data_IF_899023883179
#
_entry.id   IF_899023883179
#
_cell.length_a   1.000
_cell.length_b   1.000
_cell.length_c   1.000
_cell.angle_alpha   90.00
_cell.angle_beta   90.00
_cell.angle_gamma   90.00
#
_symmetry.space_group_name_H-M   'P 1'
#
loop_
_entity.id
_entity.type
_entity.pdbx_description
1 polymer ?
#
# COMPACT_ATOMS: atom_id res chain seq x y z
N UNK A 1 8.26 -27.81 17.90
CA UNK A 1 8.52 -26.54 17.53
C UNK A 1 8.34 -25.39 18.48
N UNK A 2 8.61 -24.53 18.17
CA UNK A 2 9.03 -23.10 18.64
C UNK A 2 7.46 -22.60 19.34
N UNK A 3 6.67 -22.90 19.57
CA UNK A 3 5.45 -21.97 20.12
C UNK A 3 5.48 -21.02 21.16
N UNK A 4 6.18 -21.50 22.10
CA UNK A 4 6.48 -20.31 22.80
C UNK A 4 7.33 -19.34 22.69
N UNK A 5 8.38 -20.02 21.84
CA UNK A 5 9.73 -18.73 21.25
C UNK A 5 8.58 -17.81 20.60
N UNK A 6 7.65 -17.95 20.05
CA UNK A 6 7.63 -17.31 19.00
C UNK A 6 6.35 -16.06 19.53
N UNK A 7 5.70 -16.50 20.79
CA UNK A 7 4.64 -15.40 21.46
C UNK A 7 5.02 -14.01 21.11
N UNK A 8 5.84 -13.64 21.19
CA UNK A 8 6.32 -12.39 21.77
C UNK A 8 6.60 -12.14 20.42
N UNK A 9 6.78 -12.45 18.77
CA UNK A 9 6.99 -12.44 17.45
C UNK A 9 6.09 -12.30 17.05
N UNK A 10 5.14 -13.59 17.38
CA UNK A 10 3.85 -13.65 16.80
C UNK A 10 3.17 -12.33 17.35
N UNK A 11 3.22 -11.60 18.43
CA UNK A 11 2.20 -10.24 18.15
C UNK A 11 3.23 -9.47 17.76
N UNK A 12 4.37 -8.90 17.79
CA UNK A 12 4.60 -8.14 17.24
C UNK A 12 4.90 -8.56 15.42
N UNK A 13 4.19 -9.54 14.79
CA UNK A 13 4.36 -9.62 13.77
C UNK A 13 2.74 -9.21 13.33
N UNK A 14 1.83 -8.96 14.16
CA UNK A 14 0.58 -9.09 14.25
C UNK A 14 0.23 -7.39 14.47
N UNK A 15 1.04 -6.78 15.09
CA UNK A 15 0.99 -5.44 15.38
C UNK A 15 1.53 -4.56 14.16
N UNK A 16 2.49 -5.04 13.44
CA UNK A 16 3.59 -4.89 12.07
C UNK A 16 1.75 -4.95 11.14
N UNK A 17 1.47 -6.17 10.89
CA UNK A 17 0.48 -6.69 10.13
C UNK A 17 -0.68 -5.31 10.13
N UNK A 18 -0.90 -4.93 11.71
CA UNK A 18 -2.00 -4.28 12.01
C UNK A 18 -1.84 -2.70 11.20
N UNK A 19 -0.31 -2.23 11.25
CA UNK A 19 -0.27 -1.03 10.93
C UNK A 19 -0.15 -0.80 8.96
N UNK A 20 0.01 -2.28 8.70
CA UNK A 20 -0.14 -2.02 7.07
C UNK A 20 -1.39 -2.27 6.70
N UNK A 21 -2.13 -2.70 7.11
CA UNK A 21 -4.18 -2.86 7.04
C UNK A 21 -4.33 -1.79 7.22
N UNK A 22 -3.86 -1.02 8.52
CA UNK A 22 -4.43 0.64 8.62
C UNK A 22 -4.03 1.20 7.76
N UNK A 23 -2.55 1.10 7.07
CA UNK A 23 -2.51 2.00 5.94
C UNK A 23 -2.94 1.87 4.85
N UNK A 24 -3.49 0.54 4.42
CA UNK A 24 -4.07 -0.13 3.08
C UNK A 24 -5.64 0.11 3.00
N UNK A 25 -6.19 0.70 4.15
CA UNK A 25 -7.93 0.88 4.49
C UNK A 25 -8.50 2.29 4.24
N UNK A 26 -7.61 2.69 3.06
CA UNK A 26 -8.03 3.66 2.46
C UNK A 26 -8.12 3.70 1.01
N UNK A 27 -9.07 3.97 0.19
CA UNK A 27 -8.98 3.52 -1.21
C UNK A 27 -8.36 4.20 -1.79
N UNK A 28 -8.04 5.58 -1.78
CA UNK A 28 -6.87 6.20 -2.91
C UNK A 28 -5.49 5.74 -2.63
N UNK A 29 -5.48 5.59 -0.88
CA UNK A 29 -3.68 4.78 -1.30
C UNK A 29 -4.16 3.50 -1.59
N UNK A 30 -5.11 2.78 -1.40
CA UNK A 30 -4.86 1.57 -2.85
C UNK A 30 -4.55 1.89 -4.17
N UNK A 31 -5.61 2.94 -4.77
CA UNK A 31 -5.26 3.46 -6.23
C UNK A 31 -3.70 3.65 -6.11
N UNK A 32 -3.13 4.41 -5.29
CA UNK A 32 -1.91 5.21 -5.32
C UNK A 32 -1.06 3.36 -5.68
N UNK A 33 -0.89 2.97 -4.94
CA UNK A 33 -0.24 1.61 -4.83
C UNK A 33 -0.08 0.92 -6.50
N UNK A 34 -1.83 0.98 -6.54
CA UNK A 34 -1.97 -0.35 -7.42
C UNK A 34 -1.21 0.81 -9.06
N UNK A 35 -1.34 2.58 -8.97
CA UNK A 35 -0.79 3.08 -10.10
C UNK A 35 0.51 3.15 -10.12
N UNK A 36 1.24 2.85 -8.92
CA UNK A 36 2.86 2.89 -8.36
C UNK A 36 3.24 1.62 -9.72
N UNK A 37 2.72 0.26 -9.10
CA UNK A 37 3.04 -0.89 -9.67
C UNK A 37 4.31 -1.20 -9.56
N UNK A 38 5.02 -1.30 -10.81
CA UNK A 38 6.49 -1.45 -10.88
C UNK A 38 7.04 -0.46 -11.65
N UNK A 39 6.60 0.51 -11.84
CA UNK A 39 7.45 1.94 -12.23
C UNK A 39 7.42 2.77 -11.18
N UNK A 40 8.11 3.74 -11.05
CA UNK A 40 8.30 4.94 -10.27
C UNK A 40 7.99 5.81 -10.85
N UNK A 41 7.16 6.46 -10.14
CA UNK A 41 6.42 8.12 -10.39
C UNK A 41 6.74 9.20 -9.62
N UNK A 42 6.41 10.06 -10.28
CA UNK A 42 6.76 11.64 -9.81
C UNK A 42 5.01 11.79 -9.02
N UNK A 43 5.27 12.50 -8.12
CA UNK A 43 3.97 13.10 -7.50
C UNK A 43 3.47 13.77 -8.69
N UNK A 44 3.52 14.74 -9.59
CA UNK A 44 2.48 15.01 -10.52
C UNK A 44 2.24 14.16 -11.57
N UNK A 45 2.53 12.77 -11.85
CA UNK A 45 2.07 11.76 -12.40
C UNK A 45 1.61 11.10 -11.52
N UNK A 46 1.21 10.93 -10.46
CA UNK A 46 -0.31 10.21 -9.99
C UNK A 46 -0.76 11.18 -9.67
N UNK A 47 -0.79 12.45 -9.88
CA UNK A 47 -2.05 13.75 -9.49
C UNK A 47 -2.81 13.57 -11.22
N UNK A 48 -1.88 13.55 -12.02
CA UNK A 48 -2.41 13.28 -13.26
C UNK A 48 -3.57 12.29 -13.33
N UNK A 49 -2.64 11.07 -13.08
CA UNK A 49 -3.66 9.80 -14.06
C UNK A 49 -4.51 9.80 -12.94
N UNK A 50 -4.40 9.84 -11.25
CA UNK A 50 -5.44 9.51 -10.59
C UNK A 50 -6.56 10.66 -10.31
N UNK A 51 -6.17 11.94 -11.09
CA UNK A 51 -7.72 13.13 -11.12
C UNK A 51 -7.84 13.41 -9.39
N UNK A 52 -6.73 13.17 -8.21
CA UNK A 52 -6.59 13.70 -6.90
C UNK A 52 -5.71 14.76 -6.98
N UNK A 53 -6.14 15.59 -5.75
CA UNK A 53 -5.48 16.56 -5.62
C UNK A 53 -3.51 16.26 -5.67
N UNK A 54 -3.06 17.14 -5.28
CA UNK A 54 -1.76 16.96 -5.04
C UNK A 54 -1.79 17.20 -3.62
N UNK A 55 -2.21 18.14 -2.98
CA UNK A 55 -1.78 17.81 -0.94
C UNK A 55 -2.45 16.15 -1.25
N UNK A 56 -3.25 16.16 -1.39
CA UNK A 56 -3.88 14.52 -1.15
C UNK A 56 -3.21 13.42 -1.60
N UNK A 57 -3.08 13.17 -2.55
CA UNK A 57 -1.57 12.39 -3.12
C UNK A 57 -0.28 12.71 -1.92
N UNK A 58 -0.24 13.61 -2.02
CA UNK A 58 1.68 14.14 -1.33
C UNK A 58 0.79 13.73 0.65
N UNK A 59 -0.38 13.71 1.17
CA UNK A 59 -0.26 13.04 2.00
C UNK A 59 -0.23 11.52 2.66
N UNK A 60 -1.26 10.93 1.29
CA UNK A 60 -0.91 9.75 1.04
C UNK A 60 0.25 9.01 1.23
N UNK A 61 1.03 9.57 0.57
CA UNK A 61 2.51 9.30 -0.36
C UNK A 61 3.34 9.33 1.38
N UNK A 62 3.11 9.79 2.09
CA UNK A 62 3.81 10.27 3.23
C UNK A 62 3.69 9.21 4.39
N UNK A 63 1.65 9.16 4.24
CA UNK A 63 1.37 7.81 5.31
C UNK A 63 2.05 6.70 4.60
N UNK A 64 1.88 6.15 3.67
CA UNK A 64 2.27 4.72 2.99
C UNK A 64 3.94 4.70 2.93
N UNK A 65 5.03 5.98 2.81
CA UNK A 65 6.00 6.15 3.59
C UNK A 65 6.32 5.55 4.42
N UNK A 66 5.44 5.96 5.85
CA UNK A 66 6.09 5.84 6.90
C UNK A 66 5.79 4.28 7.39
N UNK A 67 5.19 3.43 6.47
CA UNK A 67 4.74 2.39 6.88
C UNK A 67 5.35 1.29 5.96
N UNK A 68 6.36 2.04 5.32
CA UNK A 68 7.62 1.56 3.99
C UNK A 68 6.87 0.67 2.99
N UNK A 69 5.61 1.12 2.84
CA UNK A 69 4.91 0.59 1.27
C UNK A 69 5.66 1.00 0.17
N UNK A 70 5.61 2.24 0.14
CA UNK A 70 6.49 2.93 -0.74
C UNK A 70 8.15 3.69 -0.23
N UNK A 71 8.64 3.96 -1.08
CA UNK A 71 9.78 4.52 -0.88
C UNK A 71 10.33 5.27 -2.35
N UNK A 72 11.07 6.49 -1.72
CA UNK A 72 11.46 7.75 -2.29
C UNK A 72 12.92 7.40 -3.01
N UNK A 73 12.87 8.39 -3.93
CA UNK A 73 13.93 8.33 -4.62
C UNK A 73 14.46 9.62 -5.61
N UNK A 74 15.57 9.98 -4.78
CA UNK A 74 15.59 11.87 -5.64
C UNK A 74 16.95 11.49 -6.79
N UNK A 75 16.90 12.44 -8.24
CA UNK A 75 17.77 12.09 -9.08
C UNK A 75 17.53 13.81 -9.38
N UNK A 76 18.18 14.34 -8.80
CA UNK A 76 18.77 15.76 -9.28
C UNK A 76 17.64 16.68 -8.65
N UNK A 77 16.81 17.54 -9.48
CA UNK A 77 15.89 17.75 -9.03
C UNK A 77 14.84 17.37 -8.88
N UNK A 78 14.97 16.13 -9.58
CA UNK A 78 13.00 15.22 -9.77
C UNK A 78 13.14 14.36 -8.15
N UNK A 79 12.02 13.97 -8.11
CA UNK A 79 11.52 12.95 -6.52
C UNK A 79 10.34 12.42 -7.49
N UNK A 80 11.41 10.85 -7.15
CA UNK A 80 10.02 9.44 -7.48
C UNK A 80 9.57 8.80 -6.38
N UNK A 81 8.36 8.27 -6.05
CA UNK A 81 8.09 6.99 -5.62
C UNK A 81 7.70 6.16 -6.31
N UNK A 82 8.39 5.33 -5.70
CA UNK A 82 8.08 3.46 -6.20
C UNK A 82 7.34 2.69 -4.93
N UNK A 83 7.06 1.28 -5.35
CA UNK A 83 6.90 0.39 -4.31
C UNK A 83 8.18 -0.21 -3.58
N UNK A 84 7.98 -0.30 -2.43
CA UNK A 84 9.15 -0.63 -1.60
C UNK A 84 9.82 -2.26 -1.95
N UNK A 85 8.31 -3.19 -2.36
CA UNK A 85 9.21 -4.48 -2.56
C UNK A 85 7.37 -5.23 -3.85
N UNK A 86 7.66 -5.98 -4.61
CA UNK A 86 6.98 -6.15 -5.69
C UNK A 86 5.75 -7.30 -4.63
N UNK A 87 6.39 -7.74 -3.44
CA UNK A 87 5.64 -8.33 -2.76
C UNK A 87 4.26 -7.23 -2.37
N UNK A 88 3.79 -6.47 -2.35
CA UNK A 88 3.00 -4.76 -2.04
C UNK A 88 2.25 -5.38 -3.25
N UNK A 89 2.85 -5.67 -4.67
CA UNK A 89 1.67 -5.63 -5.69
C UNK A 89 1.11 -7.01 -5.82
N UNK A 90 1.61 -7.70 -5.41
CA UNK A 90 1.06 -9.42 -4.95
C UNK A 90 -0.08 -9.07 -4.19
N UNK A 91 0.32 -8.45 -2.89
CA UNK A 91 -0.71 -8.16 -1.67
C UNK A 91 -1.73 -7.70 -2.11
N UNK A 92 -1.66 -5.91 -2.73
CA UNK A 92 -3.01 -5.80 -3.25
C UNK A 92 -3.79 -6.60 -4.68
N UNK A 93 -3.47 -7.59 -5.28
CA UNK A 93 -3.88 -8.82 -6.28
C UNK A 93 -4.99 -9.82 -5.21
N UNK A 94 -4.37 -10.06 -4.03
CA UNK A 94 -4.90 -10.55 -3.23
C UNK A 94 -6.06 -10.14 -2.42
N UNK A 95 -6.03 -8.73 -2.48
CA UNK A 95 -6.63 -8.32 -1.52
C UNK A 95 -8.00 -7.98 -2.65
N UNK A 96 -7.91 -7.36 -3.54
CA UNK A 96 -8.58 -7.03 -4.55
C UNK A 96 -9.55 -8.34 -4.86
N UNK A 97 -9.11 -9.50 -4.87
CA UNK A 97 -9.53 -11.11 -5.27
C UNK A 97 -10.47 -11.32 -3.97
N UNK A 98 -9.91 -11.28 -2.72
CA UNK A 98 -10.57 -11.77 -1.70
C UNK A 98 -11.79 -10.46 -1.40
N UNK A 99 -11.47 -9.33 -1.80
CA UNK A 99 -12.79 -8.33 -1.78
C UNK A 99 -14.01 -8.63 -3.08
N UNK A 100 -13.47 -9.24 -4.34
CA UNK A 100 -14.91 -9.33 -4.70
C UNK A 100 -15.24 -10.39 -4.71
N UNK A 101 -15.02 -11.80 -4.32
CA UNK A 101 -15.25 -13.06 -3.41
C UNK A 101 -16.33 -12.62 -2.55
N UNK A 102 -15.74 -11.65 -1.16
CA UNK A 102 -16.69 -11.39 -0.61
C UNK A 102 -17.87 -10.93 -0.97
N UNK A 103 -17.82 -9.71 -2.08
CA UNK A 103 -18.40 -8.70 -2.17
C UNK A 103 -19.40 -9.73 -2.99
N UNK A 104 -19.65 -10.58 -3.71
CA UNK A 104 -20.24 -11.60 -4.18
C UNK A 104 -21.13 -12.33 -3.46
N UNK A 105 -20.37 -13.01 -2.49
CA UNK A 105 -21.43 -13.74 -1.33
C UNK A 105 -22.30 -12.90 -0.69
N UNK A 106 -21.71 -11.46 -0.76
CA UNK A 106 -23.06 -10.48 0.32
C UNK A 106 -23.89 -10.48 -0.75
N UNK A 107 -24.12 -10.24 -2.21
CA UNK A 107 -24.77 -9.69 -3.41
C UNK A 107 -25.85 -10.96 -3.43
N UNK A 108 -25.14 -12.16 -3.20
CA UNK A 108 -26.03 -13.75 -3.36
C UNK A 108 -26.99 -13.80 -1.85
N UNK A 109 -27.29 -13.11 -0.72
CA UNK A 109 -27.90 -13.16 -0.08
C UNK A 109 -28.96 -12.09 -0.22
#
# INVERSE_FOLDING_TARGET
MTDYLNNAQAQDTLNNSAQLAKALGDANRLRILRCLGEERKSVSALVEQLGLSQPLVSHHLRELRRVLLVKVERQGPFVYYSLSDVQVLNLLQDLEQLAQAVLQKRTCL
#
